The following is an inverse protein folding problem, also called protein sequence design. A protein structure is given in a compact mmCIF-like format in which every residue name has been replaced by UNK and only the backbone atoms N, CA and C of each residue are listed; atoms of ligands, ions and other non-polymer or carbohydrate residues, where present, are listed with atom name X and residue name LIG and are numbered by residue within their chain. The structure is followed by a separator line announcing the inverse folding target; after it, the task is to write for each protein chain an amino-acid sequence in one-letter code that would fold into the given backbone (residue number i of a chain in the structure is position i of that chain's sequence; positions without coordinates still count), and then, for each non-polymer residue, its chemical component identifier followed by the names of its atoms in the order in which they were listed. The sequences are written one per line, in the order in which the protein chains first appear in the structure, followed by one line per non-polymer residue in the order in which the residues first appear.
data_IF_891636467469
#
_entry.id   IF_891636467469
#
_cell.length_a   1.000
_cell.length_b   1.000
_cell.length_c   1.000
_cell.angle_alpha   90.00
_cell.angle_beta   90.00
_cell.angle_gamma   90.00
#
_symmetry.space_group_name_H-M   'P 1'
#
loop_
_entity.id
_entity.type
_entity.pdbx_description
1 polymer ?
#
# COMPACT_ATOMS: atom_id res chain seq x y z
N UNK A 1 0.57 -79.34 -11.66
CA UNK A 1 1.58 -78.69 -12.97
C UNK A 1 1.27 -77.81 -12.17
N UNK A 2 2.81 -77.00 -13.38
CA UNK A 2 4.03 -76.16 -12.89
C UNK A 2 3.15 -74.85 -12.87
N UNK A 3 3.85 -73.17 -13.13
CA UNK A 3 3.20 -72.30 -11.94
C UNK A 3 3.57 -70.93 -12.49
N UNK A 4 3.08 -70.07 -12.28
CA UNK A 4 3.62 -68.99 -12.55
C UNK A 4 3.48 -67.77 -11.55
N UNK A 5 4.43 -66.83 -11.18
CA UNK A 5 4.71 -66.25 -9.65
C UNK A 5 4.06 -64.84 -10.11
N UNK A 6 3.33 -64.38 -8.49
CA UNK A 6 3.57 -63.14 -8.23
C UNK A 6 4.70 -62.66 -8.56
N UNK A 7 5.42 -61.26 -9.04
CA UNK A 7 6.56 -60.39 -9.02
C UNK A 7 6.16 -59.31 -8.48
N UNK A 8 6.40 -58.89 -7.14
CA UNK A 8 5.92 -57.20 -6.74
C UNK A 8 6.94 -56.17 -7.75
N UNK A 9 6.71 -55.23 -7.88
CA UNK A 9 7.87 -54.46 -8.57
C UNK A 9 7.33 -53.10 -7.83
N UNK A 10 8.13 -52.97 -6.56
CA UNK A 10 8.20 -51.64 -5.61
C UNK A 10 8.12 -50.46 -7.12
N UNK A 11 7.63 -49.42 -7.26
CA UNK A 11 8.61 -48.46 -8.10
C UNK A 11 8.12 -46.83 -6.78
N UNK A 12 9.58 -47.07 -6.45
CA UNK A 12 10.20 -45.78 -6.13
C UNK A 12 10.00 -44.13 -7.08
N UNK A 13 8.77 -43.72 -7.30
CA UNK A 13 9.18 -42.20 -8.26
C UNK A 13 8.87 -41.22 -7.15
N UNK A 14 10.20 -40.51 -6.72
CA UNK A 14 10.22 -39.44 -6.03
C UNK A 14 9.97 -38.14 -6.94
N UNK A 15 9.49 -36.96 -6.71
CA UNK A 15 9.17 -35.92 -7.22
C UNK A 15 10.23 -35.21 -7.24
N UNK A 16 10.90 -34.99 -8.39
CA UNK A 16 12.45 -34.15 -8.88
C UNK A 16 12.14 -33.42 -10.17
N UNK A 17 10.80 -33.59 -10.62
CA UNK A 17 10.87 -32.88 -11.99
C UNK A 17 9.94 -31.73 -11.76
N UNK A 18 9.36 -31.28 -10.98
CA UNK A 18 8.54 -29.82 -10.36
C UNK A 18 9.33 -28.49 -9.93
N UNK A 19 10.94 -28.93 -9.63
CA UNK A 19 11.67 -27.95 -9.37
C UNK A 19 12.47 -26.99 -10.25
N UNK A 20 12.71 -27.89 -11.79
CA UNK A 20 13.36 -27.16 -13.09
C UNK A 20 12.34 -26.24 -13.66
N UNK A 21 10.82 -26.38 -13.41
CA UNK A 21 10.42 -25.10 -14.54
C UNK A 21 10.01 -23.64 -13.72
N UNK A 22 10.41 -23.96 -12.22
CA UNK A 22 9.77 -22.82 -11.40
C UNK A 22 10.87 -21.84 -11.23
N UNK A 23 12.36 -22.48 -11.93
CA UNK A 23 13.77 -21.37 -11.74
C UNK A 23 13.56 -21.05 -13.16
N UNK A 24 13.04 -21.52 -13.84
CA UNK A 24 12.96 -20.69 -15.73
C UNK A 24 11.73 -19.49 -15.54
N UNK A 25 10.81 -20.14 -14.79
CA UNK A 25 9.53 -18.62 -14.57
C UNK A 25 10.36 -17.42 -14.05
N UNK A 26 10.26 -17.78 -12.90
CA UNK A 26 11.03 -16.65 -11.98
C UNK A 26 11.98 -15.84 -12.66
N UNK A 27 13.22 -16.84 -13.25
CA UNK A 27 13.64 -15.68 -14.03
C UNK A 27 13.24 -15.14 -15.43
N UNK A 28 12.30 -15.51 -15.85
CA UNK A 28 11.66 -14.58 -17.13
C UNK A 28 10.85 -13.36 -16.31
N UNK A 29 10.00 -13.84 -15.25
CA UNK A 29 9.35 -12.57 -14.36
C UNK A 29 10.92 -11.58 -13.62
N UNK A 30 12.01 -12.25 -13.41
CA UNK A 30 13.18 -11.39 -13.42
C UNK A 30 13.90 -10.23 -14.34
N UNK A 31 13.96 -11.05 -15.29
CA UNK A 31 14.38 -10.38 -16.77
C UNK A 31 13.61 -8.85 -17.01
N UNK A 32 12.01 -9.25 -17.24
CA UNK A 32 11.19 -7.91 -17.36
C UNK A 32 11.10 -6.82 -16.61
N UNK A 33 11.39 -7.02 -15.36
CA UNK A 33 11.65 -6.24 -14.33
C UNK A 33 12.78 -5.27 -14.25
N UNK A 34 14.67 -5.81 -14.42
CA UNK A 34 15.48 -5.78 -14.27
C UNK A 34 16.14 -5.12 -16.07
N UNK A 35 15.46 -5.51 -17.15
CA UNK A 35 15.94 -4.56 -18.38
C UNK A 35 14.93 -3.35 -18.48
N UNK A 36 13.35 -2.96 -17.42
CA UNK A 36 13.22 -1.98 -17.70
C UNK A 36 13.89 -0.83 -16.05
N UNK A 37 14.50 -1.27 -15.36
CA UNK A 37 15.67 -0.85 -14.45
C UNK A 37 16.68 -0.20 -15.37
N UNK A 38 17.34 -0.92 -16.34
CA UNK A 38 18.78 -0.82 -16.84
C UNK A 38 18.39 -0.15 -18.35
N UNK A 39 17.40 0.42 -19.02
CA UNK A 39 16.85 1.03 -19.99
C UNK A 39 16.64 2.87 -19.54
N UNK A 40 16.74 3.50 -18.78
CA UNK A 40 16.53 4.63 -18.40
C UNK A 40 16.85 5.72 -19.51
N UNK A 41 16.54 5.58 -20.38
CA UNK A 41 17.18 6.55 -21.32
C UNK A 41 16.76 7.54 -21.14
N UNK A 42 17.64 8.69 -20.74
CA UNK A 42 17.35 10.66 -20.94
C UNK A 42 16.54 10.55 -22.56
N UNK A 43 16.16 11.60 -22.54
CA UNK A 43 15.84 12.28 -23.54
C UNK A 43 16.78 12.97 -24.65
N UNK A 44 17.63 12.63 -25.36
CA UNK A 44 18.77 13.40 -26.42
C UNK A 44 17.52 14.54 -27.35
N UNK A 45 18.05 15.54 -27.32
CA UNK A 45 17.88 16.23 -28.32
C UNK A 45 17.98 16.39 -29.60
N UNK A 46 16.79 16.32 -30.56
CA UNK A 46 16.60 16.20 -31.97
C UNK A 46 17.98 16.62 -32.34
N UNK A 47 19.01 15.92 -33.42
CA UNK A 47 19.56 16.94 -34.46
C UNK A 47 18.79 16.72 -35.75
N UNK A 48 18.69 17.70 -36.38
CA UNK A 48 18.21 17.81 -37.86
C UNK A 48 19.79 17.93 -38.94
N UNK A 49 19.25 16.52 -39.32
CA UNK A 49 20.22 16.42 -40.62
C UNK A 49 19.71 16.77 -41.85
N UNK A 50 20.68 17.45 -42.49
CA UNK A 50 21.06 17.54 -44.04
C UNK A 50 21.81 17.86 -44.89
N UNK A 51 21.34 17.41 -46.15
CA UNK A 51 22.78 17.23 -47.19
C UNK A 51 21.87 18.01 -48.50
N UNK A 52 22.77 18.01 -49.73
CA UNK A 52 23.20 19.74 -49.87
C UNK A 52 22.41 19.96 -51.25
N UNK A 53 23.38 21.16 -52.00
CA UNK A 53 23.11 21.73 -53.02
C UNK A 53 23.32 23.15 -53.05
N UNK A 54 24.66 23.76 -53.63
CA UNK A 54 24.97 25.00 -54.40
C UNK A 54 24.71 26.47 -53.54
N UNK A 55 25.59 27.49 -54.25
CA UNK A 55 26.10 28.23 -53.68
C UNK A 55 25.31 29.61 -53.39
N UNK A 56 26.07 30.32 -52.81
CA UNK A 56 26.78 31.98 -52.92
C UNK A 56 26.94 32.60 -51.70
N UNK A 57 28.17 33.33 -51.67
CA UNK A 57 28.21 34.82 -51.34
C UNK A 57 28.59 34.95 -49.87
N UNK A 58 29.92 35.44 -49.50
CA UNK A 58 30.61 35.60 -48.75
C UNK A 58 30.66 37.31 -48.46
N UNK A 59 30.97 37.52 -46.48
CA UNK A 59 31.23 38.79 -46.25
C UNK A 59 32.09 38.20 -44.58
N UNK A 60 33.14 37.89 -44.23
CA UNK A 60 34.02 39.34 -43.51
C UNK A 60 33.63 40.26 -42.60
N UNK A 61 33.84 38.89 -41.64
CA UNK A 61 34.76 39.67 -40.18
C UNK A 61 35.01 41.27 -40.12
N UNK A 62 35.09 41.72 -38.59
CA UNK A 62 35.88 41.05 -37.21
C UNK A 62 35.23 41.42 -36.09
N UNK A 63 35.38 40.69 -34.97
CA UNK A 63 36.82 40.93 -34.03
C UNK A 63 36.39 41.69 -32.46
N UNK A 64 36.59 41.22 -31.55
CA UNK A 64 37.64 42.02 -30.28
C UNK A 64 37.30 41.43 -28.89
N UNK A 65 37.48 40.85 -28.11
CA UNK A 65 38.59 40.34 -27.35
C UNK A 65 38.66 39.91 -25.97
N UNK A 66 39.73 38.82 -25.71
CA UNK A 66 39.99 38.24 -23.93
C UNK A 66 41.17 39.48 -24.25
N UNK A 67 41.70 39.65 -23.36
CA UNK A 67 41.64 38.41 -21.63
C UNK A 67 41.99 38.99 -19.76
N UNK A 68 42.10 38.14 -19.37
CA UNK A 68 42.70 38.06 -18.08
C UNK A 68 42.25 38.52 -16.66
N UNK A 69 42.37 37.60 -15.67
CA UNK A 69 43.74 36.95 -15.59
C UNK A 69 44.00 37.06 -14.04
N UNK A 70 44.53 35.56 -13.51
CA UNK A 70 44.80 35.42 -11.72
C UNK A 70 44.04 36.17 -10.46
N UNK A 71 44.47 35.71 -9.21
CA UNK A 71 45.58 34.55 -8.73
C UNK A 71 44.80 33.82 -7.52
N UNK A 72 45.32 32.91 -7.19
CA UNK A 72 45.52 31.77 -5.96
C UNK A 72 46.05 33.00 -4.68
N UNK A 73 45.57 32.75 -3.40
CA UNK A 73 46.02 32.74 -2.17
C UNK A 73 45.08 31.66 -0.99
N UNK A 74 45.82 31.18 -0.39
CA UNK A 74 45.14 30.11 1.13
C UNK A 74 45.97 30.91 2.19
N UNK A 75 45.34 31.15 3.57
CA UNK A 75 45.80 29.97 4.84
C UNK A 75 45.33 30.76 5.73
N UNK A 76 45.21 29.79 6.79
CA UNK A 76 45.22 29.75 8.05
C UNK A 76 43.73 29.81 9.30
N UNK A 77 43.92 28.79 9.64
CA UNK A 77 42.91 28.73 10.74
C UNK A 77 43.31 29.02 12.52
N UNK A 78 42.28 29.52 13.22
CA UNK A 78 42.32 29.63 14.68
C UNK A 78 41.37 29.42 15.51
N UNK A 79 41.60 28.33 16.16
CA UNK A 79 40.71 27.84 17.24
C UNK A 79 40.52 28.60 18.36
N UNK A 80 39.30 29.02 18.89
CA UNK A 80 39.45 29.10 20.68
C UNK A 80 38.46 28.28 21.33
N UNK A 81 39.26 27.52 22.17
CA UNK A 81 38.12 26.52 23.40
C UNK A 81 38.41 27.23 23.98
N UNK A 82 36.86 27.66 25.30
CA UNK A 82 36.62 27.77 26.87
C UNK A 82 35.82 27.15 27.54
N UNK A 83 36.53 26.47 28.68
CA UNK A 83 35.82 25.98 29.44
C UNK A 83 35.33 26.10 30.61
N UNK A 84 34.09 25.25 31.49
CA UNK A 84 34.51 25.28 32.71
C UNK A 84 32.68 25.97 33.31
N UNK A 85 32.06 25.58 34.29
CA UNK A 85 31.56 26.11 35.04
C UNK A 85 30.02 25.14 35.65
N UNK A 86 29.68 24.45 36.54
CA UNK A 86 28.86 23.55 37.16
C UNK A 86 28.25 24.28 37.98
N UNK A 87 26.85 24.31 38.27
CA UNK A 87 26.31 23.48 39.81
C UNK A 87 24.47 23.95 39.30
N UNK A 88 24.38 22.47 40.23
CA UNK A 88 22.73 22.21 40.53
C UNK A 88 22.10 23.37 41.56
N UNK A 89 21.04 23.62 41.45
CA UNK A 89 19.99 22.97 42.43
C UNK A 89 18.27 23.05 42.15
N UNK A 90 17.71 22.31 42.99
CA UNK A 90 16.05 22.25 43.11
C UNK A 90 15.58 23.05 43.85
N UNK A 91 14.29 23.55 43.02
CA UNK A 91 13.37 23.84 43.98
C UNK A 91 11.62 23.68 43.43
N UNK A 92 11.22 23.34 44.37
CA UNK A 92 9.20 23.00 43.90
C UNK A 92 8.85 23.77 44.50
N UNK A 93 7.30 24.78 43.82
CA UNK A 93 6.43 25.92 44.59
C UNK A 93 5.36 25.55 43.92
N UNK A 94 3.87 25.07 44.55
CA UNK A 94 2.98 25.38 44.04
C UNK A 94 2.49 26.29 44.25
N UNK A 95 1.35 26.97 43.69
CA UNK A 95 0.89 28.04 43.87
C UNK A 95 -0.88 27.77 43.55
N UNK A 96 -1.70 28.07 44.25
CA UNK A 96 -3.42 27.93 44.46
C UNK A 96 -3.52 29.57 44.05
N UNK A 97 -4.44 29.91 43.17
CA UNK A 97 -5.23 30.87 43.35
C UNK A 97 -7.16 30.75 42.98
N UNK A 98 -7.58 31.18 44.53
CA UNK A 98 -8.68 31.09 44.70
C UNK A 98 -9.73 32.79 43.91
N UNK A 99 -10.73 31.89 43.75
CA UNK A 99 -11.79 33.49 42.94
C UNK A 99 -12.14 34.64 43.94
N UNK A 100 -12.21 35.62 44.23
CA UNK A 100 -12.81 36.45 44.39
C UNK A 100 -14.19 37.50 43.72
N UNK A 101 -15.65 37.70 44.07
CA UNK A 101 -16.58 37.84 43.40
C UNK A 101 -16.39 39.67 44.56
N UNK A 102 -16.58 40.65 43.77
CA UNK A 102 -16.72 42.08 43.72
C UNK A 102 -17.98 42.26 43.34
N UNK A 103 -19.15 42.66 44.38
CA UNK A 103 -20.30 43.13 44.05
C UNK A 103 -20.46 44.71 44.18
N UNK A 104 -20.99 45.46 42.88
CA UNK A 104 -21.50 46.54 43.41
C UNK A 104 -22.59 46.86 42.60
N UNK A 105 -23.54 47.53 43.38
CA UNK A 105 -25.19 47.96 43.22
C UNK A 105 -24.82 49.31 42.48
N UNK A 106 -25.44 49.58 41.19
CA UNK A 106 -26.36 50.78 41.41
C UNK A 106 -27.76 50.91 40.23
N UNK A 107 -28.60 51.65 40.84
CA UNK A 107 -29.84 52.14 40.95
C UNK A 107 -30.49 52.31 39.16
N UNK A 108 -31.19 51.91 38.70
CA UNK A 108 -32.28 52.38 38.16
C UNK A 108 -32.76 53.83 37.10
N UNK A 109 -32.19 53.41 35.85
CA UNK A 109 -33.24 54.45 35.00
C UNK A 109 -33.60 53.67 33.86
N UNK A 110 -34.69 53.21 33.56
CA UNK A 110 -36.16 52.86 32.53
C UNK A 110 -36.32 53.32 31.30
N UNK A 111 -35.52 53.07 30.43
CA UNK A 111 -35.87 53.74 29.28
C UNK A 111 -36.58 52.40 28.24
N UNK A 112 -37.42 52.66 27.73
CA UNK A 112 -38.01 51.78 26.90
C UNK A 112 -37.28 52.01 25.31
N UNK A 113 -36.40 51.42 25.17
CA UNK A 113 -35.85 50.30 23.81
C UNK A 113 -36.71 49.20 23.17
N UNK A 114 -37.07 49.10 22.13
CA UNK A 114 -38.08 48.14 21.61
C UNK A 114 -36.53 47.41 20.98
N UNK A 115 -35.77 46.69 21.57
CA UNK A 115 -35.26 45.66 20.44
C UNK A 115 -35.99 44.55 19.75
N UNK A 116 -35.87 44.95 18.27
CA UNK A 116 -36.23 43.83 17.74
C UNK A 116 -35.28 42.46 17.77
N UNK A 117 -36.40 41.43 17.78
CA UNK A 117 -35.33 40.10 18.24
C UNK A 117 -34.67 40.10 16.86
N UNK A 118 -33.92 40.15 16.24
CA UNK A 118 -32.94 39.61 14.89
C UNK A 118 -32.76 37.70 15.41
N UNK A 119 -34.16 37.14 14.78
CA UNK A 119 -34.08 35.66 14.59
C UNK A 119 -32.46 35.42 14.00
N UNK A 120 -31.99 34.93 14.49
CA UNK A 120 -30.76 34.22 14.28
C UNK A 120 -31.41 32.66 14.00
N UNK A 121 -31.79 32.64 12.46
CA UNK A 121 -32.11 31.42 11.91
C UNK A 121 -30.34 30.55 11.64
N UNK A 122 -30.45 29.77 12.83
CA UNK A 122 -29.79 28.58 12.74
C UNK A 122 -30.13 27.93 11.35
N UNK A 123 -28.76 28.16 10.42
CA UNK A 123 -28.92 27.73 8.78
C UNK A 123 -28.66 26.06 9.44
N UNK A 124 -29.57 25.08 9.68
CA UNK A 124 -29.19 23.62 9.74
C UNK A 124 -28.23 23.48 8.60
N UNK A 125 -27.02 23.03 8.76
CA UNK A 125 -25.99 22.24 7.85
C UNK A 125 -26.92 21.77 7.00
N UNK A 126 -26.86 21.82 5.68
CA UNK A 126 -27.29 20.57 5.29
C UNK A 126 -26.73 19.08 5.25
N UNK A 127 -27.53 18.67 5.46
CA UNK A 127 -27.19 16.89 5.59
C UNK A 127 -26.85 17.05 4.14
N UNK A 128 -25.07 16.18 4.55
CA UNK A 128 -24.38 15.59 3.21
C UNK A 128 -25.41 14.78 2.47
N UNK A 129 -25.77 15.26 0.93
CA UNK A 129 -26.26 13.99 0.49
C UNK A 129 -25.48 12.86 -0.79
N UNK A 130 -25.22 11.69 -0.52
CA UNK A 130 -24.66 11.40 -1.57
C UNK A 130 -25.80 10.30 -2.46
N UNK A 131 -25.61 9.83 -3.39
CA UNK A 131 -26.35 8.53 -3.82
C UNK A 131 -25.62 7.29 -3.32
N UNK A 132 -24.48 7.09 -2.84
CA UNK A 132 -23.69 5.90 -2.17
C UNK A 132 -24.51 6.30 -0.66
N UNK A 133 -25.30 5.20 -0.44
CA UNK A 133 -25.90 4.50 0.84
C UNK A 133 -24.53 3.70 1.38
N UNK A 134 -24.33 3.50 3.01
CA UNK A 134 -23.91 3.22 3.83
C UNK A 134 -24.68 1.73 4.07
N UNK A 135 -23.87 0.61 3.77
CA UNK A 135 -24.83 -0.50 3.49
C UNK A 135 -24.22 -1.68 4.42
N UNK A 136 -22.57 -1.68 5.24
CA UNK A 136 -21.79 -2.37 6.09
C UNK A 136 -20.21 -1.36 6.46
N UNK A 137 -20.72 -1.58 7.80
CA UNK A 137 -19.49 -0.88 8.83
C UNK A 137 -18.91 -2.08 9.39
N UNK A 138 -17.87 -2.29 9.44
CA UNK A 138 -16.72 -3.10 9.93
C UNK A 138 -15.62 -2.27 10.75
N UNK A 139 -15.72 -2.32 12.15
CA UNK A 139 -15.02 -0.98 12.90
C UNK A 139 -15.54 -1.56 14.07
N UNK A 140 -14.35 -1.07 15.27
CA UNK A 140 -14.97 -1.17 16.41
C UNK A 140 -14.86 -2.47 17.27
N UNK A 141 -15.08 -3.03 18.95
CA UNK A 141 -14.95 -4.17 19.54
C UNK A 141 -15.34 -5.43 18.37
N UNK A 142 -16.35 -5.43 17.87
CA UNK A 142 -16.70 -6.47 16.71
C UNK A 142 -16.33 -6.70 15.72
N UNK A 143 -14.90 -5.83 15.85
CA UNK A 143 -14.33 -6.14 14.22
C UNK A 143 -14.04 -7.65 13.61
N UNK A 144 -13.54 -8.51 14.63
CA UNK A 144 -13.03 -9.54 14.10
C UNK A 144 -14.63 -10.84 14.14
N UNK A 145 -15.54 -10.33 14.51
CA UNK A 145 -16.94 -11.02 13.96
C UNK A 145 -17.17 -11.10 12.99
N UNK A 146 -16.51 -10.22 12.32
CA UNK A 146 -17.67 -9.89 10.52
C UNK A 146 -16.63 -10.75 9.83
N UNK A 147 -15.66 -11.58 9.57
CA UNK A 147 -14.24 -12.78 9.24
C UNK A 147 -14.29 -14.11 9.90
N UNK A 148 -14.08 -14.53 8.64
CA UNK A 148 -13.56 -15.86 8.75
C UNK A 148 -12.30 -15.93 8.65
N UNK A 149 -11.48 -16.72 9.73
CA UNK A 149 -10.08 -16.97 9.77
C UNK A 149 -9.59 -18.09 8.84
N UNK A 150 -8.51 -17.75 8.01
CA UNK A 150 -8.02 -18.56 6.99
C UNK A 150 -6.96 -19.22 7.97
N UNK A 151 -6.99 -21.10 7.57
CA UNK A 151 -6.27 -21.60 8.61
C UNK A 151 -4.95 -22.76 7.98
N UNK A 152 -5.42 -22.33 6.45
CA UNK A 152 -5.00 -23.58 5.61
C UNK A 152 -3.26 -22.83 4.81
N UNK A 153 -2.51 -23.55 4.14
CA UNK A 153 -1.60 -23.33 3.56
C UNK A 153 -1.73 -22.31 2.51
N UNK A 154 -0.87 -21.31 3.08
CA UNK A 154 -0.56 -20.13 1.87
C UNK A 154 -0.35 -20.56 0.42
N UNK A 155 -1.66 -20.00 0.07
CA UNK A 155 -2.15 -20.15 -1.65
C UNK A 155 -1.18 -19.64 -2.32
N UNK A 156 -0.02 -18.85 -2.27
CA UNK A 156 0.98 -18.10 -2.45
C UNK A 156 2.53 -18.59 -1.86
N UNK A 157 2.82 -19.47 -1.67
CA UNK A 157 3.52 -20.48 -0.99
C UNK A 157 4.76 -19.59 -0.14
N UNK A 158 3.69 -18.90 0.72
CA UNK A 158 4.52 -17.85 1.95
C UNK A 158 5.13 -19.00 3.15
N UNK A 159 5.60 -18.40 3.31
CA UNK A 159 6.64 -18.99 4.78
C UNK A 159 5.94 -18.55 6.02
N UNK A 160 4.48 -18.62 6.16
CA UNK A 160 3.55 -18.57 6.90
C UNK A 160 2.87 -19.19 7.42
N UNK A 161 2.61 -19.17 9.19
CA UNK A 161 1.21 -20.13 9.59
C UNK A 161 0.19 -19.00 10.07
N UNK A 162 -0.70 -19.52 9.35
CA UNK A 162 -2.02 -18.71 9.48
C UNK A 162 -2.83 -19.42 10.60
N UNK A 163 -3.42 -18.59 11.36
CA UNK A 163 -3.74 -19.10 12.92
C UNK A 163 -5.31 -18.83 12.92
N UNK A 164 -5.94 -19.73 13.11
CA UNK A 164 -7.35 -19.58 13.64
C UNK A 164 -7.45 -18.42 14.36
N UNK A 165 -8.89 -17.91 14.66
CA UNK A 165 -9.20 -16.56 15.23
C UNK A 165 -9.01 -16.54 17.11
N UNK A 166 -8.94 -17.65 17.21
CA UNK A 166 -8.91 -18.46 18.95
C UNK A 166 -7.05 -17.94 19.21
N UNK A 167 -6.45 -18.88 18.34
CA UNK A 167 -4.72 -18.99 18.56
C UNK A 167 -4.29 -17.57 18.18
N UNK A 168 -5.01 -17.26 16.91
CA UNK A 168 -4.07 -15.33 17.16
C UNK A 168 -4.51 -14.88 18.28
N UNK A 169 -5.76 -14.61 19.08
CA UNK A 169 -5.64 -14.00 20.27
C UNK A 169 -5.14 -14.26 21.21
N UNK A 170 -4.51 -15.85 21.42
CA UNK A 170 -3.40 -16.02 22.10
C UNK A 170 -2.77 -15.48 22.38
N UNK A 171 -1.91 -15.83 21.37
CA UNK A 171 -0.56 -15.80 20.61
C UNK A 171 0.11 -13.78 20.41
N UNK A 172 -1.30 -12.90 20.68
CA UNK A 172 -1.48 -11.66 20.65
C UNK A 172 -1.28 -11.50 19.23
N UNK A 173 -1.91 -11.69 18.08
CA UNK A 173 -2.00 -11.84 16.93
C UNK A 173 -2.95 -10.47 16.98
N UNK A 174 -3.81 -10.55 17.13
CA UNK A 174 -5.18 -9.67 16.82
C UNK A 174 -5.59 -9.08 18.38
N UNK A 175 -6.12 -7.90 18.19
CA UNK A 175 -6.57 -7.37 19.74
C UNK A 175 -7.61 -6.11 18.59
N UNK A 176 -8.48 -5.33 19.93
CA UNK A 176 -8.83 -4.21 19.66
C UNK A 176 -8.21 -3.42 20.54
N UNK A 177 -7.25 -2.26 19.98
CA UNK A 177 -6.61 -1.37 20.73
C UNK A 177 -7.34 -0.55 21.50
N UNK A 178 -6.98 0.37 22.33
CA UNK A 178 -7.55 1.34 23.39
C UNK A 178 -8.21 2.14 22.59
N UNK A 179 -7.89 2.43 21.53
CA UNK A 179 -8.59 3.89 20.85
C UNK A 179 -9.83 3.23 19.76
N UNK A 180 -9.85 1.72 19.91
CA UNK A 180 -11.04 0.84 19.14
C UNK A 180 -10.61 0.62 17.36
N UNK A 181 -9.60 0.71 17.68
CA UNK A 181 -9.01 -0.29 16.16
C UNK A 181 -8.44 -1.42 16.38
N UNK A 182 -9.08 -2.12 15.55
CA UNK A 182 -8.03 -3.50 15.13
C UNK A 182 -6.80 -3.84 14.75
N UNK A 183 -6.04 -4.26 15.85
CA UNK A 183 -4.90 -5.00 15.05
C UNK A 183 -4.39 -5.86 14.81
N UNK A 184 -3.78 -6.11 13.73
CA UNK A 184 -3.19 -7.99 13.27
C UNK A 184 -1.79 -7.56 12.61
N UNK A 185 -1.19 -8.74 13.19
CA UNK A 185 0.31 -8.66 13.41
C UNK A 185 0.81 -9.68 12.96
N UNK A 186 2.18 -9.65 12.21
CA UNK A 186 2.72 -10.90 12.56
C UNK A 186 3.50 -11.15 13.43
N UNK A 187 4.03 -12.53 14.24
CA UNK A 187 4.67 -13.29 15.30
C UNK A 187 6.19 -12.31 14.92
N UNK A 188 6.58 -11.77 15.84
CA UNK A 188 7.93 -11.24 16.37
C UNK A 188 9.06 -12.18 16.98
N UNK A 189 8.57 -13.23 17.69
CA UNK A 189 9.37 -14.09 18.28
C UNK A 189 10.71 -13.85 18.04
N UNK A 190 12.28 -13.86 18.53
CA UNK A 190 13.15 -13.42 18.28
C UNK A 190 13.99 -14.62 17.06
N UNK A 191 13.34 -16.28 17.25
CA UNK A 191 13.69 -16.65 16.15
C UNK A 191 12.67 -18.12 16.36
N UNK A 192 12.36 -18.44 14.89
CA UNK A 192 11.48 -19.41 14.92
C UNK A 192 11.86 -20.83 14.05
N UNK A 193 11.46 -21.44 14.46
CA UNK A 193 11.82 -23.34 14.11
C UNK A 193 11.09 -23.59 12.40
N UNK A 194 9.77 -22.97 12.54
CA UNK A 194 8.69 -23.12 11.05
C UNK A 194 8.77 -22.04 10.54
N UNK A 195 7.10 -21.73 10.04
CA UNK A 195 6.82 -20.56 9.91
C UNK A 195 6.32 -19.43 10.42
N UNK A 196 6.11 -18.21 10.60
CA UNK A 196 6.09 -17.04 11.68
C UNK A 196 4.49 -17.20 11.13
N UNK A 197 3.88 -16.99 12.61
CA UNK A 197 2.42 -16.70 12.64
C UNK A 197 2.36 -15.84 12.39
N UNK A 198 0.90 -15.80 11.42
CA UNK A 198 0.28 -14.85 11.52
C UNK A 198 -1.06 -14.62 10.67
N UNK A 199 -2.10 -13.77 10.29
CA UNK A 199 -3.51 -13.56 10.18
C UNK A 199 -3.67 -13.32 8.66
N UNK A 200 -4.87 -14.37 7.94
CA UNK A 200 -5.53 -13.94 6.66
C UNK A 200 -7.06 -14.31 7.03
N UNK A 201 -8.04 -13.02 6.74
CA UNK A 201 -9.27 -13.10 7.44
C UNK A 201 -9.84 -12.43 5.71
N UNK A 202 -11.21 -13.57 5.98
CA UNK A 202 -11.97 -12.75 4.60
C UNK A 202 -13.19 -12.51 5.28
N UNK A 203 -13.99 -11.04 4.45
CA UNK A 203 -15.05 -10.69 5.16
C UNK A 203 -16.33 -11.70 5.24
N UNK A 204 -16.77 -12.08 5.87
CA UNK A 204 -18.72 -12.70 6.13
C UNK A 204 -19.59 -11.97 4.56
N UNK A 205 -19.46 -10.61 4.60
CA UNK A 205 -20.00 -9.96 3.74
C UNK A 205 -18.99 -9.87 2.08
N UNK A 206 -20.28 -10.26 1.33
CA UNK A 206 -20.03 -10.41 0.08
C UNK A 206 -20.68 -9.30 -0.97
N UNK A 207 -19.36 -8.74 -1.64
CA UNK A 207 -19.53 -7.82 -2.59
C UNK A 207 -19.66 -8.17 -3.92
N UNK A 208 -20.48 -7.41 -5.19
CA UNK A 208 -20.88 -7.77 -6.18
C UNK A 208 -21.26 -6.04 -7.02
N UNK A 209 -19.65 -5.54 -6.68
CA UNK A 209 -19.68 -3.83 -7.16
C UNK A 209 -20.26 -3.26 -5.53
N UNK A 210 -19.88 -1.84 -5.74
CA UNK A 210 -20.17 -1.15 -4.72
C UNK A 210 -18.44 0.03 -4.46
N UNK A 211 -18.88 0.63 -3.60
CA UNK A 211 -17.61 1.14 -2.78
C UNK A 211 -16.69 0.43 -2.00
N UNK A 212 -15.87 0.03 -1.64
CA UNK A 212 -15.17 -0.30 -0.05
C UNK A 212 -14.02 0.73 0.33
N UNK A 213 -14.44 1.41 1.32
CA UNK A 213 -13.67 2.42 2.03
C UNK A 213 -12.76 2.03 3.27
N UNK A 214 -11.59 1.54 3.03
CA UNK A 214 -10.28 1.23 4.45
C UNK A 214 -10.10 2.72 4.79
N UNK A 215 -10.17 2.49 5.81
CA UNK A 215 -9.42 4.06 6.99
C UNK A 215 -8.27 3.07 8.01
N UNK A 216 -6.95 3.43 7.41
CA UNK A 216 -5.72 2.65 8.33
C UNK A 216 -4.88 3.68 8.59
N UNK A 217 -4.55 3.42 10.31
CA UNK A 217 -3.40 3.59 10.38
C UNK A 217 -2.47 3.59 10.40
N UNK A 218 -2.16 2.12 10.28
CA UNK A 218 -0.92 1.55 10.24
C UNK A 218 -0.90 0.29 9.33
N UNK A 219 0.10 -0.32 8.56
CA UNK A 219 -0.03 -1.45 7.77
C UNK A 219 1.28 -1.81 8.04
N UNK A 220 1.55 -3.29 7.60
CA UNK A 220 2.61 -3.94 8.00
C UNK A 220 3.83 -3.53 6.32
N UNK A 221 5.15 -3.50 7.12
CA UNK A 221 5.95 -2.85 5.92
C UNK A 221 7.59 -4.23 6.47
N UNK A 222 8.45 -4.22 5.45
CA UNK A 222 9.84 -4.57 5.91
C UNK A 222 10.16 -5.47 5.15
N UNK A 223 11.24 -5.72 4.83
CA UNK A 223 11.99 -7.32 4.29
C UNK A 223 11.38 -8.53 4.82
N UNK A 224 10.44 -9.27 3.61
CA UNK A 224 10.24 -10.45 3.46
C UNK A 224 8.11 -10.53 3.66
N UNK A 225 8.39 -9.23 4.14
CA UNK A 225 6.61 -9.29 4.38
C UNK A 225 6.13 -8.91 2.88
N UNK A 226 4.68 -9.32 2.95
CA UNK A 226 3.51 -9.61 1.85
C UNK A 226 2.23 -9.17 2.46
N UNK A 227 1.99 -8.07 2.91
CA UNK A 227 0.29 -7.43 3.12
C UNK A 227 -0.38 -7.06 2.28
N UNK A 228 -1.29 -7.33 2.04
CA UNK A 228 -2.97 -6.89 1.35
C UNK A 228 -4.01 -6.94 1.57
N UNK A 229 -4.60 -5.71 0.90
CA UNK A 229 -5.97 -5.57 1.69
C UNK A 229 -6.87 -5.24 0.23
N UNK A 230 -7.18 -6.72 -0.19
CA UNK A 230 -7.94 -6.76 -1.68
C UNK A 230 -9.34 -7.24 -1.56
N UNK A 231 -9.80 -7.77 -2.29
CA UNK A 231 -10.82 -8.46 -2.92
C UNK A 231 -11.32 -9.62 -4.11
N UNK A 232 -11.54 -10.67 -3.72
CA UNK A 232 -11.84 -12.06 -4.49
C UNK A 232 -12.66 -12.88 -4.62
N UNK A 233 -13.26 -14.06 -5.59
CA UNK A 233 -14.42 -14.71 -4.83
C UNK A 233 -13.05 -15.85 -4.52
N UNK A 234 -12.61 -16.19 -3.57
CA UNK A 234 -11.33 -17.22 -3.38
C UNK A 234 -11.89 -18.98 -3.70
N UNK A 235 -12.79 -18.79 -3.46
CA UNK A 235 -13.70 -20.39 -4.55
C UNK A 235 -13.44 -20.55 -6.14
N UNK A 236 -13.40 -19.36 -6.64
CA UNK A 236 -13.47 -19.57 -7.97
C UNK A 236 -12.63 -18.69 -8.68
N UNK A 237 -11.56 -18.52 -7.73
CA UNK A 237 -10.35 -17.57 -8.66
C UNK A 237 -9.54 -18.76 -9.71
N UNK A 238 -9.48 -17.74 -10.78
CA UNK A 238 -9.48 -16.06 -10.92
C UNK A 238 -10.50 -15.93 -11.44
N UNK A 239 -11.20 -17.12 -12.06
CA UNK A 239 -12.46 -16.84 -12.71
C UNK A 239 -13.55 -15.96 -12.91
N UNK A 240 -14.04 -15.37 -11.47
CA UNK A 240 -14.45 -14.32 -10.69
C UNK A 240 -13.93 -13.05 -10.44
N UNK A 241 -13.15 -13.38 -10.44
CA UNK A 241 -11.41 -12.05 -10.76
C UNK A 241 -11.32 -11.76 -9.26
N UNK A 242 -10.02 -11.08 -8.91
CA UNK A 242 -9.34 -10.54 -7.80
C UNK A 242 -9.19 -9.17 -8.54
N UNK A 243 -9.18 -8.08 -7.22
CA UNK A 243 -8.83 -6.61 -7.38
C UNK A 243 -7.94 -6.60 -5.81
N UNK A 244 -6.65 -6.13 -6.04
CA UNK A 244 -5.86 -5.80 -5.42
C UNK A 244 -5.96 -4.23 -4.61
N UNK A 245 -6.34 -4.03 -3.78
CA UNK A 245 -5.95 -2.76 -3.34
C UNK A 245 -5.24 -1.34 -3.27
N UNK A 246 -4.58 -2.09 -1.86
CA UNK A 246 -3.36 -2.24 -0.96
C UNK A 246 -2.59 -2.93 -1.42
N UNK A 247 -1.51 -3.48 -2.23
CA UNK A 247 -0.26 -4.28 -1.59
C UNK A 247 0.52 -4.14 -2.37
N UNK A 248 1.39 -5.01 -1.61
CA UNK A 248 3.62 -4.59 -1.88
C UNK A 248 3.96 -6.18 -1.41
N UNK A 249 5.34 -5.59 -1.34
CA UNK A 249 6.54 -6.61 -0.76
C UNK A 249 7.38 -6.09 -0.05
N UNK A 250 8.18 -5.98 0.79
CA UNK A 250 9.46 -5.92 1.45
C UNK A 250 9.27 -4.64 2.47
N UNK A 251 9.83 -3.89 1.36
CA UNK A 251 10.62 -2.24 2.12
C UNK A 251 10.16 -1.03 0.67
N UNK A 252 8.73 -1.91 0.04
CA UNK A 252 7.85 -0.98 -0.52
C UNK A 252 7.72 0.72 -0.27
N UNK A 253 7.12 1.26 -0.92
CA UNK A 253 6.91 2.68 -0.14
C UNK A 253 5.68 3.19 -1.00
N UNK A 254 5.43 2.50 -2.45
CA UNK A 254 4.48 3.06 -3.10
C UNK A 254 3.54 1.52 -3.29
N UNK A 255 2.08 1.56 -3.41
CA UNK A 255 1.51 0.75 -3.15
C UNK A 255 1.91 0.33 -4.65
N UNK A 256 1.23 -0.85 -4.95
CA UNK A 256 1.05 -1.67 -6.42
C UNK A 256 -0.60 -2.08 -6.49
N UNK A 257 -1.70 -1.25 -7.21
CA UNK A 257 -2.80 -1.88 -7.23
C UNK A 257 -2.97 -2.78 -8.64
N UNK A 258 -3.32 -3.68 -8.38
CA UNK A 258 -3.99 -5.25 -9.25
C UNK A 258 -5.33 -5.60 -9.63
N UNK A 259 -5.48 -5.63 -10.99
CA UNK A 259 -6.59 -6.70 -11.10
C UNK A 259 -6.13 -8.19 -11.62
N UNK A 260 -6.75 -9.15 -11.85
CA UNK A 260 -6.44 -10.85 -11.92
C UNK A 260 -7.78 -11.03 -12.41
N UNK A 261 -8.03 -11.71 -13.63
CA UNK A 261 -8.98 -12.28 -14.07
C UNK A 261 -9.05 -13.53 -14.93
N UNK A 262 -10.16 -14.16 -15.19
CA UNK A 262 -9.87 -15.20 -16.59
C UNK A 262 -9.17 -14.30 -17.83
N UNK A 263 -9.43 -15.49 -18.71
CA UNK A 263 -8.59 -14.91 -20.42
C UNK A 263 -9.54 -13.71 -20.90
N UNK A 264 -8.92 -13.25 -21.38
CA UNK A 264 -9.77 -11.87 -22.48
C UNK A 264 -10.06 -10.70 -21.78
N UNK A 265 -9.70 -10.43 -20.11
CA UNK A 265 -9.70 -9.35 -20.13
C UNK A 265 -8.38 -8.58 -20.07
N UNK A 266 -8.11 -7.25 -20.99
CA UNK A 266 -7.14 -6.20 -21.07
C UNK A 266 -7.46 -5.11 -20.80
N UNK A 267 -6.69 -3.82 -20.84
CA UNK A 267 -6.60 -2.69 -20.11
C UNK A 267 -5.93 -2.06 -21.60
N UNK A 268 -6.41 -0.72 -22.23
CA UNK A 268 -5.63 0.26 -22.92
C UNK A 268 -4.46 0.58 -22.43
N UNK A 269 -3.16 1.19 -23.19
CA UNK A 269 -2.32 1.26 -22.62
C UNK A 269 -2.70 3.16 -22.02
N UNK A 270 -4.02 3.93 -22.46
CA UNK A 270 -4.11 4.88 -21.35
C UNK A 270 -5.74 4.37 -20.70
N UNK A 271 -5.42 4.28 -19.42
CA UNK A 271 -6.16 4.08 -18.54
C UNK A 271 -6.90 5.00 -17.61
N UNK A 272 -6.47 6.11 -17.67
CA UNK A 272 -7.08 6.91 -16.63
C UNK A 272 -6.88 7.20 -15.36
N UNK A 273 -5.45 6.66 -15.07
CA UNK A 273 -5.01 6.66 -13.58
C UNK A 273 -3.31 7.23 -13.77
N UNK A 274 -3.14 7.58 -12.56
CA UNK A 274 -2.11 8.12 -12.00
C UNK A 274 -1.29 7.35 -11.73
N UNK A 275 -0.93 6.20 -12.41
CA UNK A 275 -0.34 5.19 -11.58
C UNK A 275 0.05 4.70 -12.78
N UNK A 276 1.87 4.22 -13.13
CA UNK A 276 2.03 3.59 -13.49
C UNK A 276 2.26 1.86 -14.29
N UNK A 277 1.47 1.34 -15.42
CA UNK A 277 1.83 0.02 -15.36
C UNK A 277 3.11 -0.81 -15.03
N UNK A 278 2.93 -1.52 -13.78
CA UNK A 278 3.92 -2.77 -13.65
C UNK A 278 4.81 -3.55 -14.63
N UNK A 279 3.55 -4.04 -15.47
CA UNK A 279 4.17 -5.45 -15.91
C UNK A 279 3.34 -5.28 -17.64
N UNK A 280 1.99 -5.60 -17.36
CA UNK A 280 1.24 -6.06 -18.39
C UNK A 280 0.08 -5.26 -18.29
N UNK A 281 -0.55 -5.24 -19.54
CA UNK A 281 -2.13 -4.56 -19.47
C UNK A 281 -3.35 -5.36 -20.17
N UNK A 282 -2.56 -7.08 -19.70
CA UNK A 282 -3.64 -8.30 -19.54
C UNK A 282 -3.47 -8.28 -18.34
N UNK A 283 -4.69 -8.64 -17.72
CA UNK A 283 -5.44 -8.59 -16.38
C UNK A 283 -5.24 -10.55 -16.15
N UNK A 284 -5.53 -11.00 -17.38
CA UNK A 284 -5.67 -12.58 -16.86
C UNK A 284 -4.32 -13.21 -16.48
N UNK A 285 -4.87 -13.89 -15.15
CA UNK A 285 -3.91 -14.68 -14.03
C UNK A 285 -2.76 -15.10 -15.08
N UNK A 286 -3.61 -16.01 -15.36
CA UNK A 286 -3.16 -17.17 -15.75
C UNK A 286 -1.91 -17.45 -17.24
N UNK A 287 -2.69 -16.57 -18.06
CA UNK A 287 -1.75 -15.75 -19.33
C UNK A 287 -0.31 -15.08 -18.67
N UNK A 288 -0.72 -14.30 -18.01
CA UNK A 288 0.35 -13.86 -17.46
C UNK A 288 1.39 -13.84 -16.11
N UNK A 289 1.58 -15.07 -15.75
CA UNK A 289 2.01 -15.83 -14.58
C UNK A 289 1.48 -15.05 -13.41
N UNK A 290 0.77 -14.90 -13.27
CA UNK A 290 0.25 -14.53 -12.14
C UNK A 290 0.60 -12.68 -11.71
N UNK A 291 0.75 -12.06 -12.85
CA UNK A 291 1.34 -10.76 -12.34
C UNK A 291 -0.26 -10.02 -12.56
N UNK A 292 -1.10 -10.34 -13.58
CA UNK A 292 -1.97 -9.47 -13.67
C UNK A 292 -2.27 -7.70 -14.27
N UNK A 293 -2.90 -7.29 -14.40
CA UNK A 293 -2.71 -6.09 -15.08
C UNK A 293 -2.07 -5.10 -13.86
N UNK A 294 -1.07 -5.05 -13.27
CA UNK A 294 -0.52 -3.91 -12.30
C UNK A 294 -0.41 -2.31 -12.21
N UNK A 295 -0.91 -1.46 -11.49
CA UNK A 295 -0.63 -0.25 -11.49
C UNK A 295 -0.17 0.03 -10.56
N UNK A 296 1.66 0.58 -10.15
CA UNK A 296 2.46 1.23 -9.69
C UNK A 296 2.00 2.97 -8.89
N UNK A 297 1.34 2.91 -8.10
CA UNK A 297 1.35 4.26 -7.58
C UNK A 297 2.07 5.24 -7.51
N UNK A 298 1.82 6.34 -7.44
CA UNK A 298 2.87 7.65 -7.65
C UNK A 298 3.54 8.41 -6.35
N UNK A 299 2.13 8.08 -5.13
CA UNK A 299 2.29 8.72 -3.83
C UNK A 299 3.71 7.99 -2.97
N UNK A 300 4.65 8.77 -2.67
CA UNK A 300 5.79 8.51 -1.82
C UNK A 300 5.39 7.79 -0.74
N UNK A 301 4.17 8.09 -0.34
CA UNK A 301 3.68 7.78 1.52
C UNK A 301 2.34 6.66 0.99
N UNK A 302 2.31 6.49 0.04
CA UNK A 302 0.80 5.30 -0.49
C UNK A 302 1.27 3.90 0.45
N UNK A 303 2.22 3.53 0.79
CA UNK A 303 2.40 1.95 1.22
C UNK A 303 3.69 1.75 2.59
N UNK A 304 3.48 1.13 3.04
CA UNK A 304 4.64 0.65 4.53
C UNK A 304 5.16 1.90 5.08
N UNK A 305 6.45 1.90 5.69
CA UNK A 305 7.02 2.66 6.44
C UNK A 305 6.67 4.76 6.18
N UNK A 306 6.24 5.14 4.90
CA UNK A 306 5.70 6.53 4.78
C UNK A 306 4.60 6.25 4.89
N UNK A 307 3.60 5.17 4.47
CA UNK A 307 2.36 5.36 4.91
C UNK A 307 1.94 5.49 6.42
N UNK A 308 2.86 4.76 7.07
CA UNK A 308 2.73 4.80 8.50
C UNK A 308 3.30 5.70 9.47
N UNK A 309 4.70 6.61 8.78
CA UNK A 309 5.00 7.74 9.30
C UNK A 309 3.84 8.85 9.11
N UNK A 310 3.11 8.62 8.33
CA UNK A 310 2.05 9.80 7.92
C UNK A 310 0.54 9.74 8.76
N UNK A 311 0.56 8.80 9.86
CA UNK A 311 -0.58 7.93 10.26
C UNK A 311 -1.63 7.70 9.38
N UNK A 312 -0.72 6.73 8.30
CA UNK A 312 -1.85 6.10 7.45
C UNK A 312 -3.11 6.98 6.49
N UNK A 313 -3.86 6.43 6.03
CA UNK A 313 -4.90 7.24 5.39
C UNK A 313 -5.79 6.35 5.06
N UNK A 314 -6.48 6.55 3.96
CA UNK A 314 -7.81 5.90 3.37
C UNK A 314 -7.58 5.74 1.93
N UNK A 315 -7.80 4.38 2.04
CA UNK A 315 -8.22 3.79 0.34
C UNK A 315 -9.36 3.52 0.23
N UNK A 316 -9.67 3.64 -1.30
CA UNK A 316 -10.72 3.60 -1.57
C UNK A 316 -10.99 3.15 -3.16
N UNK A 317 -12.17 1.86 -2.91
CA UNK A 317 -12.08 0.85 -4.29
C UNK A 317 -13.49 1.35 -4.78
N UNK A 318 -13.59 1.71 -5.86
CA UNK A 318 -15.15 1.89 -6.61
C UNK A 318 -15.46 0.51 -7.71
N UNK A 319 -15.93 -0.26 -7.21
CA UNK A 319 -16.93 -0.94 -8.31
C UNK A 319 -18.01 -0.80 -9.29
N UNK A 320 -17.68 -0.26 -10.18
CA UNK A 320 -19.00 -0.08 -10.87
C UNK A 320 -18.93 -0.68 -12.36
N UNK A 321 -20.42 -0.78 -13.17
CA UNK A 321 -20.58 -0.99 -14.59
C UNK A 321 -19.49 -0.40 -15.52
N UNK A 322 -18.81 0.68 -14.94
CA UNK A 322 -17.55 1.21 -16.13
C UNK A 322 -16.52 0.94 -15.90
N UNK A 323 -16.10 0.12 -14.94
CA UNK A 323 -14.70 -0.39 -14.23
C UNK A 323 -14.40 -0.45 -13.10
N UNK A 324 -13.53 -0.85 -12.61
CA UNK A 324 -12.78 -0.66 -11.38
C UNK A 324 -11.66 0.53 -11.20
N UNK A 325 -11.65 1.12 -9.83
CA UNK A 325 -10.74 2.30 -9.70
C UNK A 325 -10.58 2.39 -8.34
N UNK A 326 -9.32 2.81 -7.94
CA UNK A 326 -8.48 3.00 -6.42
C UNK A 326 -8.21 3.94 -6.57
N UNK A 327 -8.28 4.86 -5.16
CA UNK A 327 -7.63 6.04 -4.78
C UNK A 327 -7.63 5.62 -3.76
N UNK A 328 -6.18 6.65 -3.13
CA UNK A 328 -5.32 6.82 -1.97
C UNK A 328 -5.80 8.49 -1.75
N UNK A 329 -5.71 8.52 -0.48
CA UNK A 329 -6.23 10.25 0.74
C UNK A 329 -5.08 9.58 1.45
N UNK A 330 -3.98 10.42 1.48
CA UNK A 330 -3.19 9.98 2.82
C UNK A 330 -3.82 11.09 4.26
N UNK A 331 -3.43 10.96 5.12
CA UNK A 331 -4.16 11.35 6.54
C UNK A 331 -4.73 12.27 6.03
N UNK A 332 -3.75 13.73 5.91
CA UNK A 332 -4.48 14.96 6.23
C UNK A 332 -5.24 15.80 4.69
N UNK A 333 -5.02 14.59 4.30
CA UNK A 333 -5.85 15.11 2.70
C UNK A 333 -7.15 14.08 2.87
N UNK A 334 -8.07 13.53 3.63
CA UNK A 334 -8.92 12.26 3.36
C UNK A 334 -10.30 13.43 2.67
N UNK A 335 -11.38 12.90 1.41
CA UNK A 335 -12.10 14.57 1.19
C UNK A 335 -13.11 13.92 2.28
N UNK A 336 -13.53 15.33 2.77
CA UNK A 336 -14.94 15.61 3.91
C UNK A 336 -15.56 15.05 3.93
N UNK A 337 -16.38 14.35 2.14
CA UNK A 337 -17.69 13.82 1.63
C UNK A 337 -17.28 12.14 2.37
N UNK A 338 -15.93 11.61 2.31
CA UNK A 338 -16.13 10.17 3.18
C UNK A 338 -15.61 10.58 4.56
N UNK A 339 -15.39 11.43 5.30
CA UNK A 339 -15.14 12.01 6.61
C UNK A 339 -16.69 12.15 7.34
N UNK A 340 -17.43 12.77 6.53
CA UNK A 340 -19.29 12.52 6.21
C UNK A 340 -20.36 11.63 5.89
N UNK A 341 -19.63 10.65 5.70
CA UNK A 341 -20.61 9.50 5.54
C UNK A 341 -20.94 9.77 4.10
N UNK A 342 -20.63 10.39 3.30
CA UNK A 342 -21.75 10.85 2.23
C UNK A 342 -20.56 10.95 1.06
N UNK A 343 -20.25 9.60 0.70
CA UNK A 343 -18.75 9.56 -0.71
C UNK A 343 -19.76 9.98 -1.94
N UNK A 344 -18.71 10.85 -2.36
CA UNK A 344 -18.84 11.68 -3.42
C UNK A 344 -17.67 10.98 -4.47
N UNK A 345 -17.72 10.21 -5.63
CA UNK A 345 -16.44 9.76 -5.81
C UNK A 345 -16.04 10.35 -7.26
N UNK A 346 -17.06 11.03 -7.72
CA UNK A 346 -16.95 11.68 -9.00
C UNK A 346 -16.55 13.23 -8.62
N UNK A 347 -15.73 13.47 -7.39
CA UNK A 347 -15.09 14.65 -7.05
C UNK A 347 -13.85 14.38 -6.66
N UNK A 348 -13.49 12.88 -6.57
CA UNK A 348 -12.12 12.66 -6.06
C UNK A 348 -10.93 13.09 -7.20
N UNK A 349 -11.44 13.46 -8.11
CA UNK A 349 -9.86 13.57 -9.40
C UNK A 349 -9.43 12.07 -9.58
N UNK A 350 -8.32 12.13 -10.20
CA UNK A 350 -8.04 10.79 -11.16
C UNK A 350 -7.56 9.51 -9.95
N UNK A 351 -7.82 8.30 -10.25
CA UNK A 351 -7.46 7.34 -9.40
C UNK A 351 -6.18 7.17 -9.67
N UNK A 352 -5.57 6.26 -8.72
CA UNK A 352 -4.34 6.06 -8.52
C UNK A 352 -4.06 4.17 -9.16
N UNK A 353 -4.94 4.01 -9.54
CA UNK A 353 -5.26 2.53 -9.83
C UNK A 353 -6.89 2.14 -10.82
N UNK A 354 -6.55 2.00 -12.33
CA UNK A 354 -7.98 2.30 -13.06
C UNK A 354 -8.00 1.00 -13.63
N UNK A 355 -8.93 0.67 -14.30
CA UNK A 355 -9.21 -0.51 -15.61
C UNK A 355 -10.50 -0.23 -16.02
N UNK A 356 -10.68 0.49 -16.79
CA UNK A 356 -12.26 0.53 -17.02
C UNK A 356 -12.48 -0.62 -18.14
N UNK A 357 -13.84 -0.49 -18.03
CA UNK A 357 -14.93 -1.67 -19.08
C UNK A 357 -14.68 -1.63 -20.67
N UNK A 358 -14.00 -1.42 -21.19
CA UNK A 358 -13.48 -1.44 -22.53
C UNK A 358 -13.66 -2.60 -23.22
N UNK A 359 -12.53 -3.45 -22.55
CA UNK A 359 -11.97 -4.68 -22.31
C UNK A 359 -11.57 -5.68 -21.88
N UNK A 360 -12.43 -5.47 -20.29
CA UNK A 360 -12.64 -5.67 -18.84
C UNK A 360 -13.74 -5.59 -18.78
N UNK A 361 -14.89 -5.61 -18.85
CA UNK A 361 -16.39 -5.42 -18.21
C UNK A 361 -16.38 -6.34 -16.72
N UNK A 362 -16.66 -5.77 -16.06
CA UNK A 362 -16.66 -6.09 -14.73
C UNK A 362 -17.68 -6.87 -14.18
N UNK A 363 -19.23 -6.82 -14.89
CA UNK A 363 -20.29 -8.02 -15.29
C UNK A 363 -19.90 -9.41 -15.56
N UNK A 364 -18.79 -9.35 -16.59
CA UNK A 364 -18.00 -10.63 -17.17
C UNK A 364 -17.29 -11.22 -15.94
N UNK A 365 -15.83 -10.54 -15.66
CA UNK A 365 -15.17 -11.06 -14.63
C UNK A 365 -15.43 -10.99 -13.45
N UNK A 366 -15.97 -10.15 -12.65
CA UNK A 366 -15.82 -9.77 -11.11
C UNK A 366 -17.28 -10.01 -10.55
N UNK A 367 -17.46 -11.24 -9.56
CA UNK A 367 -18.03 -11.84 -8.95
C UNK A 367 -18.24 -12.13 -7.63
N UNK A 368 -18.92 -11.69 -6.44
CA UNK A 368 -19.31 -12.55 -5.09
C UNK A 368 -18.05 -12.43 -4.57
N UNK A 369 -17.47 -10.89 -4.63
CA UNK A 369 -15.99 -10.69 -3.85
C UNK A 369 -16.35 -10.71 -2.56
N UNK A 370 -15.37 -11.71 -1.33
CA UNK A 370 -14.95 -11.13 -0.32
C UNK A 370 -14.09 -10.41 0.04
N UNK A 371 -13.96 -9.35 1.29
CA UNK A 371 -13.30 -8.37 1.31
C UNK A 371 -11.91 -9.18 1.96
N UNK A 372 -10.80 -9.09 1.94
CA UNK A 372 -9.67 -9.90 2.43
C UNK A 372 -8.18 -9.36 2.86
N UNK A 373 -8.05 -8.90 4.60
CA UNK A 373 -6.55 -8.72 4.97
C UNK A 373 -5.83 -10.27 4.83
N UNK A 374 -4.44 -9.87 4.43
CA UNK A 374 -3.41 -11.03 4.56
C UNK A 374 -2.02 -10.21 5.00
N UNK A 375 -1.44 -11.02 5.40
CA UNK A 375 -0.17 -10.87 6.00
C UNK A 375 0.64 -12.20 5.54
N UNK A 376 1.21 -12.40 4.25
CA UNK A 376 2.17 -13.16 3.99
C UNK A 376 3.42 -13.06 4.38
N UNK A 377 4.42 -13.96 4.18
CA UNK A 377 5.73 -13.89 4.04
C UNK A 377 6.74 -14.28 3.15
N UNK A 378 7.63 -14.01 2.72
CA UNK A 378 7.97 -14.87 1.65
C UNK A 378 7.33 -15.19 0.34
N UNK A 379 6.99 -16.02 0.20
CA UNK A 379 6.25 -16.54 -0.95
C UNK A 379 6.54 -16.08 -2.58
N UNK A 380 5.94 -16.58 -2.99
CA UNK A 380 5.73 -16.60 -4.84
C UNK A 380 6.60 -15.11 -5.15
N UNK A 381 5.98 -13.82 -4.53
CA UNK A 381 6.34 -12.35 -4.92
C UNK A 381 7.65 -12.16 -3.68
N UNK A 382 7.20 -11.44 -2.48
CA UNK A 382 8.30 -10.95 -1.97
C UNK A 382 9.50 -11.69 -1.56
N UNK A 383 9.71 -13.26 -1.36
CA UNK A 383 10.44 -14.39 -1.03
C UNK A 383 11.23 -14.35 -2.39
N UNK A 384 11.12 -14.03 -3.66
CA UNK A 384 11.61 -14.46 -4.85
C UNK A 384 12.86 -13.24 -5.44
N UNK A 385 14.09 -13.98 -6.09
CA UNK A 385 15.31 -13.61 -6.23
C UNK A 385 15.16 -11.97 -6.88
N UNK A 386 13.91 -11.74 -7.83
CA UNK A 386 14.07 -10.67 -8.03
C UNK A 386 13.56 -9.43 -7.18
N UNK A 387 12.23 -10.24 -6.12
CA UNK A 387 11.90 -9.14 -4.99
C UNK A 387 13.24 -9.11 -4.12
N UNK A 388 13.59 -10.22 -3.81
CA UNK A 388 14.69 -10.10 -2.71
C UNK A 388 16.38 -8.93 -2.84
N UNK A 389 16.59 -9.53 -4.04
CA UNK A 389 17.88 -8.89 -4.28
C UNK A 389 17.84 -7.36 -5.68
N UNK A 390 16.59 -7.01 -5.74
CA UNK A 390 16.62 -5.97 -5.98
C UNK A 390 16.11 -4.50 -5.54
N UNK A 391 17.02 -3.70 -6.22
CA UNK A 391 16.75 -1.90 -5.34
C UNK A 391 16.27 -1.28 -6.40
N UNK A 392 15.59 -0.26 -5.59
CA UNK A 392 14.70 0.34 -6.59
C UNK A 392 13.43 0.04 -7.11
N UNK A 393 13.01 -1.02 -6.76
CA UNK A 393 11.54 -1.59 -7.10
C UNK A 393 10.66 -0.90 -6.27
N UNK A 394 9.62 -0.42 -6.28
CA UNK A 394 8.30 -0.33 -5.50
C UNK A 394 8.79 1.23 -4.39
N UNK A 395 9.99 1.97 -5.30
CA UNK A 395 10.24 2.91 -4.43
C UNK A 395 11.11 2.60 -2.98
N UNK A 396 10.94 1.19 -2.77
CA UNK A 396 12.45 0.77 -1.88
C UNK A 396 14.11 1.14 -2.62
N UNK A 397 14.99 1.70 -1.72
CA UNK A 397 15.87 2.32 -2.00
C UNK A 397 17.07 0.62 -2.40
N UNK A 398 16.88 0.21 -1.28
CA UNK A 398 18.17 -0.51 -1.14
C UNK A 398 17.15 -1.72 -1.27
N UNK A 399 18.09 -3.12 -1.69
CA UNK A 399 17.57 -4.71 -1.74
C UNK A 399 17.28 -5.44 -0.29
N UNK A 400 16.13 -6.04 -0.11
CA UNK A 400 16.24 -6.75 1.39
C UNK A 400 17.84 -7.56 1.51
N UNK A 401 18.50 -8.10 0.27
CA UNK A 401 19.63 -9.22 0.46
C UNK A 401 20.62 -7.79 0.73
N UNK A 402 20.62 -6.86 0.15
CA UNK A 402 21.72 -6.09 0.54
C UNK A 402 21.62 -5.10 2.11
N UNK A 403 20.50 -5.21 2.45
CA UNK A 403 20.05 -4.07 4.12
C UNK A 403 20.12 -4.83 4.87
N UNK A 404 19.61 -6.58 4.82
CA UNK A 404 19.82 -6.90 5.52
C UNK A 404 21.22 -7.79 5.96
N UNK A 405 22.03 -7.89 4.92
CA UNK A 405 23.14 -8.82 4.52
C UNK A 405 22.53 -10.63 4.52
N UNK A 406 21.43 -10.63 4.26
CA UNK A 406 21.03 -12.08 4.37
C UNK A 406 20.45 -12.55 3.05
N UNK A 407 21.38 -13.96 2.31
CA UNK A 407 21.36 -14.14 0.96
C UNK A 407 19.51 -14.48 0.59
N UNK A 408 18.75 -14.99 1.13
CA UNK A 408 17.50 -15.61 0.75
C UNK A 408 16.83 -15.19 2.08
N UNK A 409 15.55 -14.48 1.76
CA UNK A 409 13.93 -14.33 2.43
C UNK A 409 13.93 -15.32 3.76
N UNK A 410 14.01 -16.95 3.29
CA UNK A 410 13.51 -17.69 4.13
C UNK A 410 14.34 -17.60 5.67
N UNK A 411 15.87 -17.51 5.43
CA UNK A 411 16.60 -17.43 6.59
C UNK A 411 16.94 -15.97 7.03
N UNK A 412 15.96 -14.72 6.42
CA UNK A 412 15.72 -13.91 7.32
C UNK A 412 14.83 -13.92 7.81
N UNK A 413 13.65 -14.43 7.37
CA UNK A 413 12.16 -14.41 7.99
C UNK A 413 12.55 -15.25 9.43
N UNK A 414 13.35 -16.48 9.61
CA UNK A 414 13.36 -17.31 10.47
C UNK A 414 13.57 -16.69 11.58
N UNK A 415 14.86 -16.20 11.33
CA UNK A 415 16.28 -15.81 12.71
C UNK A 415 15.56 -14.19 12.71
N UNK A 416 15.04 -12.97 12.40
CA UNK A 416 15.06 -11.95 12.70
C UNK A 416 13.73 -11.27 13.37
N UNK A 417 13.38 -12.29 14.26
CA UNK A 417 11.77 -11.68 14.95
C UNK A 417 11.47 -10.52 15.43
N UNK A 418 12.68 -9.75 15.74
CA UNK A 418 12.60 -8.04 15.88
C UNK A 418 11.97 -7.08 14.31
N UNK A 419 12.76 -7.81 13.25
CA UNK A 419 12.43 -6.74 12.28
C UNK A 419 10.75 -6.75 11.90
N UNK A 420 9.67 -7.60 12.70
CA UNK A 420 8.73 -7.78 12.49
C UNK A 420 7.36 -6.99 13.81
N UNK A 421 8.20 -6.54 14.24
CA UNK A 421 7.68 -5.95 15.35
C UNK A 421 6.57 -4.42 14.35
N UNK A 422 6.99 -3.83 13.63
CA UNK A 422 6.29 -3.03 12.62
C UNK A 422 5.73 -3.72 11.77
N UNK A 423 5.25 -4.86 11.44
CA UNK A 423 4.47 -6.00 10.77
C UNK A 423 3.32 -6.26 11.45
N UNK A 424 2.25 -4.60 11.46
CA UNK A 424 1.15 -5.16 11.69
C UNK A 424 0.34 -4.25 11.24
N UNK A 425 -1.18 -4.86 11.22
CA UNK A 425 -2.09 -3.98 10.65
C UNK A 425 -2.74 -2.84 11.78
N UNK A 426 -3.38 -1.44 11.52
CA UNK A 426 -3.94 -0.89 12.60
C UNK A 426 -4.99 -0.41 11.68
N UNK A 427 -6.20 -0.73 11.89
CA UNK A 427 -7.49 -0.78 11.37
C UNK A 427 -8.62 0.13 11.98
N UNK A 428 -9.02 1.49 11.33
CA UNK A 428 -10.11 2.36 11.97
C UNK A 428 -11.30 1.79 11.50
N UNK A 429 -11.66 1.32 10.31
CA UNK A 429 -12.92 0.92 9.59
C UNK A 429 -13.00 0.34 7.98
N UNK A 430 -13.37 -0.24 7.88
CA UNK A 430 -13.79 -0.75 6.55
C UNK A 430 -15.34 -0.34 6.58
N UNK A 431 -15.70 0.36 5.57
CA UNK A 431 -16.98 0.64 5.15
C UNK A 431 -17.45 0.02 3.66
N UNK A 432 -18.36 -0.42 3.61
CA UNK A 432 -18.74 -0.40 2.58
C UNK A 432 -20.30 0.50 1.58
N UNK A 433 -20.50 0.78 0.27
CA UNK A 433 -21.61 1.54 0.30
C UNK A 433 -21.72 1.17 -1.31
N UNK A 434 -23.39 1.62 -1.59
CA UNK A 434 -23.67 1.10 -2.19
C UNK A 434 -24.71 2.34 -2.90
N UNK A 435 -25.24 2.08 -4.58
CA UNK A 435 -26.11 2.63 -4.89
C UNK A 435 -27.46 2.83 -5.22
#
# INVERSE_FOLDING_TARGET
MKPTGVIALAALAGPTAAQSLNVVDSFMRDFSLSFRALAGSHPRRAFHRRIPGQPVKRCIHPSNGYPGGGNSTSTISISSTSTIGSNTLTGTRSSTSMRTSTGSSTTQASTSTTTSATSTTTSSATTPSSTWKLDKTIAGSNFFEQWDFWTEADRTNGAVDYQSRENARANGLIEVNAAGNAIMRIENTTQVTGNRKSVRISSQYIMNGGLAILDAVHMPYGCGTWPAWWTADVSTWPYNGEIDILEGVNGYTRNQASLHTAAGCTISTDYGSTGTLAASTNCAAYETANQGCGQLGTASNGYGKPFNDNGGGVYAMLWQSTGVSVYFFPRNAIPSDITSGAPQPSTWGTPSGNWPNTSCDPATYLKNHQIIFTSTICGDWAGSVGAWTAAGVGGQTDSCSASTGVSNCLDYVRNNGAAFTDAYWEVKSVKVYTT
#
